data_IF_116210254148
#
_entry.id   IF_116210254148
#
_cell.length_a   1.000
_cell.length_b   1.000
_cell.length_c   1.000
_cell.angle_alpha   90.00
_cell.angle_beta   90.00
_cell.angle_gamma   90.00
#
_symmetry.space_group_name_H-M   'P 1'
#
loop_
_entity.id
_entity.type
_entity.pdbx_description
1 polymer ?
#
# COMPACT_ATOMS: atom_id res chain seq x y z
N UNK A 1 78.80 32.94 28.49
CA UNK A 1 79.56 31.38 28.72
C UNK A 1 78.33 31.12 28.69
N UNK A 2 77.19 30.41 27.77
CA UNK A 2 77.32 29.77 26.60
C UNK A 2 75.53 29.91 26.38
N UNK A 3 74.63 29.84 24.93
CA UNK A 3 74.52 29.60 23.85
C UNK A 3 74.09 28.26 23.79
N UNK A 4 72.29 28.07 23.22
CA UNK A 4 71.95 27.50 22.25
C UNK A 4 70.31 27.46 22.40
N UNK A 5 69.56 27.31 21.57
CA UNK A 5 69.17 27.71 20.31
C UNK A 5 68.47 27.49 19.65
N UNK A 6 67.99 28.15 18.07
CA UNK A 6 67.86 27.70 17.15
C UNK A 6 66.37 28.11 17.23
N UNK A 7 65.42 29.45 16.35
CA UNK A 7 64.87 29.00 14.98
C UNK A 7 63.82 28.38 15.13
N UNK A 8 62.49 28.45 15.20
CA UNK A 8 61.54 28.06 14.93
C UNK A 8 59.87 28.74 13.83
N UNK A 9 60.47 28.62 12.75
CA UNK A 9 59.62 29.84 11.83
C UNK A 9 58.63 28.90 11.56
N UNK A 10 57.43 28.97 12.53
CA UNK A 10 55.82 27.93 11.85
C UNK A 10 54.86 29.61 13.07
N UNK A 11 54.61 30.34 12.50
CA UNK A 11 53.15 30.73 12.30
C UNK A 11 52.11 31.14 11.20
N UNK A 12 52.83 30.82 10.21
CA UNK A 12 52.12 31.31 8.80
C UNK A 12 51.09 30.20 7.99
N UNK A 13 51.48 28.65 8.76
CA UNK A 13 51.31 27.24 8.21
C UNK A 13 49.40 27.23 8.67
N UNK A 14 49.81 27.56 9.75
CA UNK A 14 48.53 27.25 10.12
C UNK A 14 46.98 27.97 10.07
N UNK A 15 47.70 29.20 9.98
CA UNK A 15 46.91 30.59 9.57
C UNK A 15 45.89 29.83 8.33
N UNK A 16 46.40 29.55 7.09
CA UNK A 16 45.69 29.50 5.81
C UNK A 16 45.59 28.21 5.66
N UNK A 17 45.58 26.94 6.42
CA UNK A 17 44.89 25.91 6.62
C UNK A 17 43.88 26.20 6.62
N UNK A 18 43.45 26.68 8.23
CA UNK A 18 42.00 27.31 8.29
C UNK A 18 41.25 28.17 7.09
N UNK A 19 41.96 28.68 6.62
CA UNK A 19 41.24 29.87 5.27
C UNK A 19 40.36 28.65 4.30
N UNK A 20 41.70 27.56 4.15
CA UNK A 20 41.23 26.51 3.27
C UNK A 20 40.16 25.81 3.52
N UNK A 21 39.51 25.32 4.57
CA UNK A 21 38.49 25.27 4.79
C UNK A 21 37.12 25.67 4.52
N UNK A 22 37.63 26.99 4.22
CA UNK A 22 36.14 28.21 4.25
C UNK A 22 35.37 28.57 2.86
N UNK A 23 36.55 28.17 1.63
CA UNK A 23 36.84 28.57 0.03
C UNK A 23 35.87 27.54 -0.45
N UNK A 24 35.54 26.32 -0.32
CA UNK A 24 34.86 25.65 -0.81
C UNK A 24 33.51 24.78 -0.22
N UNK A 25 32.51 24.96 -0.07
CA UNK A 25 31.35 25.02 0.22
C UNK A 25 30.20 26.23 -0.22
N UNK A 26 29.63 26.33 -1.02
CA UNK A 26 28.16 27.21 -1.28
C UNK A 26 27.23 26.89 -0.14
N UNK A 27 27.55 26.67 1.03
CA UNK A 27 26.01 26.50 2.37
C UNK A 27 26.25 27.94 3.14
N UNK A 28 25.03 28.83 3.76
CA UNK A 28 25.06 29.42 4.38
C UNK A 28 24.85 28.85 5.61
N UNK A 29 25.64 28.61 6.81
CA UNK A 29 26.11 27.97 7.82
C UNK A 29 26.58 29.36 9.09
N UNK A 30 25.66 29.65 9.88
CA UNK A 30 25.66 30.14 11.19
C UNK A 30 26.28 29.60 12.32
N UNK A 31 27.19 29.40 12.53
CA UNK A 31 27.67 28.44 13.78
C UNK A 31 28.32 29.64 14.83
N UNK A 32 27.79 28.71 16.12
CA UNK A 32 28.10 29.91 17.35
C UNK A 32 28.86 28.86 18.05
N UNK A 33 30.17 28.99 18.76
CA UNK A 33 31.23 28.58 19.03
C UNK A 33 31.30 29.46 20.59
N UNK A 34 31.19 27.89 21.15
CA UNK A 34 30.87 28.57 23.04
C UNK A 34 32.22 27.58 23.43
N UNK A 35 33.15 28.72 23.83
CA UNK A 35 34.43 27.86 24.80
C UNK A 35 34.29 27.46 25.99
N UNK A 36 34.75 26.47 26.23
CA UNK A 36 34.63 25.89 28.11
C UNK A 36 36.45 25.91 27.87
N UNK A 37 36.80 26.11 29.12
CA UNK A 37 38.28 26.15 29.93
C UNK A 37 38.98 24.93 29.53
N UNK A 38 38.68 23.85 28.80
CA UNK A 38 39.07 22.63 28.86
C UNK A 38 38.77 22.01 27.63
N UNK A 39 39.66 21.51 26.88
CA UNK A 39 40.36 21.66 25.09
C UNK A 39 39.56 20.53 24.50
N UNK A 40 38.12 20.91 24.38
CA UNK A 40 37.20 19.81 23.71
C UNK A 40 36.42 20.84 22.98
N UNK A 41 36.53 20.75 21.52
CA UNK A 41 35.78 21.39 20.82
C UNK A 41 34.52 20.56 20.62
N UNK A 42 33.55 20.50 21.10
CA UNK A 42 32.49 20.05 20.62
C UNK A 42 31.61 20.60 19.13
N UNK A 43 31.76 19.85 18.11
CA UNK A 43 31.07 20.66 16.88
C UNK A 43 29.29 20.24 17.33
N UNK A 44 28.42 20.87 17.78
CA UNK A 44 26.93 20.51 17.98
C UNK A 44 26.40 20.76 16.38
N UNK A 45 25.94 20.06 15.56
CA UNK A 45 24.93 20.40 14.82
C UNK A 45 23.85 20.97 14.95
N UNK A 46 23.41 22.08 14.18
CA UNK A 46 21.85 22.58 14.79
C UNK A 46 21.38 22.69 13.13
N UNK A 47 20.99 21.55 12.08
CA UNK A 47 20.22 21.46 11.38
C UNK A 47 19.76 20.59 11.90
N UNK A 48 18.13 20.70 11.07
CA UNK A 48 17.00 19.05 10.76
C UNK A 48 16.30 19.45 12.18
N UNK A 49 16.38 19.25 12.88
CA UNK A 49 14.78 18.99 13.90
C UNK A 49 13.53 20.09 13.55
N UNK A 50 13.46 21.35 13.02
CA UNK A 50 12.05 21.43 12.64
C UNK A 50 11.41 20.76 11.26
N UNK A 51 12.63 20.13 10.43
CA UNK A 51 11.95 19.87 8.87
C UNK A 51 11.60 18.27 9.11
N UNK A 52 12.25 17.68 9.82
CA UNK A 52 12.36 16.36 10.95
C UNK A 52 10.91 16.62 11.49
N UNK A 53 10.46 17.18 12.51
CA UNK A 53 8.89 18.08 13.37
C UNK A 53 7.94 18.20 12.28
N UNK A 54 8.13 18.86 11.25
CA UNK A 54 7.07 18.95 10.41
C UNK A 54 7.06 17.52 9.08
N UNK A 55 7.68 17.11 8.77
CA UNK A 55 7.87 15.53 8.25
C UNK A 55 6.98 14.58 9.52
N UNK A 56 7.17 14.55 10.64
CA UNK A 56 6.77 13.20 11.90
C UNK A 56 5.19 14.18 11.59
N UNK A 57 5.26 15.37 11.89
CA UNK A 57 3.59 16.12 12.35
C UNK A 57 2.48 15.52 10.83
N UNK A 58 3.25 16.29 9.62
CA UNK A 58 2.43 15.39 8.51
C UNK A 58 2.28 14.10 8.10
N UNK A 59 2.90 13.46 8.70
CA UNK A 59 2.84 11.75 8.75
C UNK A 59 1.93 11.02 9.64
N UNK A 60 2.15 11.77 10.50
CA UNK A 60 0.90 11.69 11.86
C UNK A 60 -0.64 11.88 11.24
N UNK A 61 -0.99 13.35 11.21
CA UNK A 61 -1.43 13.59 10.16
C UNK A 61 -2.26 13.04 9.22
N UNK A 62 -1.46 12.26 8.67
CA UNK A 62 -1.81 11.26 7.12
C UNK A 62 -2.37 10.26 7.66
N UNK A 63 -1.72 9.57 8.82
CA UNK A 63 -2.05 8.49 9.47
C UNK A 63 -3.80 8.66 10.32
N UNK A 64 -4.14 9.42 10.20
CA UNK A 64 -5.26 10.03 11.30
C UNK A 64 -6.29 10.29 10.38
N UNK A 65 -5.53 10.86 9.07
CA UNK A 65 -6.94 10.45 8.02
C UNK A 65 -7.43 9.17 7.79
N UNK A 66 -6.33 8.86 7.69
CA UNK A 66 -6.29 7.18 6.93
C UNK A 66 -7.20 6.14 8.22
N UNK A 67 -6.99 6.21 9.42
CA UNK A 67 -7.81 5.78 10.52
C UNK A 67 -9.31 6.12 10.43
N UNK A 68 -9.26 7.17 9.95
CA UNK A 68 -11.26 8.14 9.70
C UNK A 68 -11.62 7.16 8.30
N UNK A 69 -11.26 6.38 7.49
CA UNK A 69 -11.68 5.55 6.50
C UNK A 69 -12.23 4.23 6.85
N UNK A 70 -13.22 3.91 5.72
CA UNK A 70 -14.49 2.68 6.01
C UNK A 70 -14.02 2.02 4.69
N UNK A 71 -13.90 0.76 4.79
CA UNK A 71 -13.31 0.01 3.93
C UNK A 71 -14.69 -1.10 3.89
N UNK A 72 -15.09 -1.12 2.57
CA UNK A 72 -16.12 -2.64 2.67
C UNK A 72 -15.41 -3.80 1.55
N UNK A 73 -14.75 -4.97 1.81
CA UNK A 73 -14.68 -5.95 0.90
C UNK A 73 -15.81 -7.31 0.97
N UNK A 74 -15.84 -7.57 -0.40
CA UNK A 74 -17.00 -8.87 -0.49
C UNK A 74 -16.13 -9.55 -1.02
N UNK A 75 -15.89 -10.81 -0.13
CA UNK A 75 -15.77 -12.15 -0.75
C UNK A 75 -17.16 -12.81 -1.37
N UNK A 76 -16.66 -12.96 -2.42
CA UNK A 76 -17.34 -13.18 -3.58
C UNK A 76 -18.24 -15.02 -3.28
N UNK A 77 -19.29 -14.87 -3.86
CA UNK A 77 -19.83 -16.19 -3.39
C UNK A 77 -20.35 -16.76 -2.38
N UNK A 78 -20.90 -17.67 -1.64
CA UNK A 78 -20.41 -18.57 -0.14
C UNK A 78 -21.98 -19.63 -0.24
N UNK A 79 -22.05 -20.27 0.78
CA UNK A 79 -23.27 -20.77 1.29
C UNK A 79 -23.29 -22.14 -0.06
N UNK A 80 -24.55 -22.32 -0.37
CA UNK A 80 -24.70 -23.09 -1.58
C UNK A 80 -23.88 -22.45 -3.03
N UNK A 81 -23.42 -21.69 -3.36
CA UNK A 81 -22.83 -21.20 -4.41
C UNK A 81 -21.40 -20.83 -3.49
N UNK A 82 -20.77 -21.85 -4.89
CA UNK A 82 -19.36 -22.39 -4.75
C UNK A 82 -18.34 -21.57 -5.21
N UNK A 83 -18.66 -20.77 -6.06
CA UNK A 83 -18.20 -20.19 -7.29
C UNK A 83 -17.80 -21.34 -8.03
N UNK A 84 -16.30 -21.24 -8.81
CA UNK A 84 -15.84 -21.96 -9.44
C UNK A 84 -15.61 -23.14 -8.81
N UNK A 85 -15.12 -24.24 -9.15
CA UNK A 85 -14.02 -25.38 -8.76
C UNK A 85 -13.21 -26.21 -9.30
N UNK A 86 -12.77 -27.26 -8.53
CA UNK A 86 -12.18 -27.80 -9.23
C UNK A 86 -11.63 -28.92 -8.28
N UNK A 87 -12.39 -30.13 -8.13
CA UNK A 87 -12.31 -31.53 -6.89
C UNK A 87 -12.92 -30.69 -5.90
N UNK A 88 -12.56 -30.71 -4.85
CA UNK A 88 -12.53 -29.80 -2.95
C UNK A 88 -12.14 -28.64 -3.09
N UNK A 89 -11.52 -27.81 -3.80
CA UNK A 89 -10.94 -26.61 -3.91
C UNK A 89 -12.42 -25.18 -4.49
N UNK A 90 -12.25 -25.43 -3.79
CA UNK A 90 -14.03 -24.10 -4.15
C UNK A 90 -13.99 -22.29 -4.07
N UNK A 91 -13.73 -22.12 -4.78
CA UNK A 91 -13.68 -20.51 -5.08
C UNK A 91 -14.07 -19.43 -4.07
N UNK A 92 -15.03 -19.86 -3.11
CA UNK A 92 -15.65 -19.08 -1.99
C UNK A 92 -15.48 -18.84 -1.29
N UNK A 93 -14.21 -20.39 -0.61
CA UNK A 93 -13.37 -20.38 0.61
C UNK A 93 -11.84 -19.63 0.14
N UNK A 94 -11.31 -19.61 -1.11
CA UNK A 94 -10.22 -18.71 -1.30
C UNK A 94 -10.76 -17.66 -1.31
N UNK A 95 -11.58 -16.77 -1.88
CA UNK A 95 -12.29 -15.87 -1.78
C UNK A 95 -12.50 -15.65 -0.58
N UNK A 96 -13.19 -15.85 0.92
CA UNK A 96 -12.61 -15.86 2.12
C UNK A 96 -11.67 -15.56 2.81
N UNK A 97 -10.78 -16.47 2.64
CA UNK A 97 -9.19 -16.40 3.30
C UNK A 97 -8.57 -15.10 2.34
N UNK A 98 -8.21 -14.96 1.39
CA UNK A 98 -7.90 -13.64 0.57
C UNK A 98 -8.48 -12.06 1.41
N UNK A 99 -9.90 -12.03 1.59
CA UNK A 99 -10.46 -11.09 2.04
C UNK A 99 -10.57 -10.92 3.28
N UNK A 100 -9.96 -12.33 4.14
CA UNK A 100 -9.70 -12.34 5.79
C UNK A 100 -8.18 -11.25 6.02
N UNK A 101 -7.39 -11.85 4.64
CA UNK A 101 -6.00 -11.05 5.00
C UNK A 101 -5.52 -9.40 4.80
N UNK A 102 -6.73 -9.56 3.80
CA UNK A 102 -6.24 -8.14 3.03
C UNK A 102 -7.17 -7.03 5.01
N UNK A 103 -8.17 -7.88 4.98
CA UNK A 103 -8.92 -7.21 6.27
C UNK A 103 -8.14 -6.93 7.25
N UNK A 104 -7.25 -8.38 7.99
CA UNK A 104 -6.27 -7.68 8.90
C UNK A 104 -5.14 -6.76 8.54
N UNK A 105 -4.47 -6.76 7.38
CA UNK A 105 -3.81 -6.20 7.11
C UNK A 105 -4.37 -4.71 7.10
N UNK A 106 -5.39 -3.79 6.90
CA UNK A 106 -5.80 -2.77 6.64
C UNK A 106 -5.86 -2.40 8.11
N UNK A 107 -6.75 -3.11 9.16
CA UNK A 107 -7.12 -3.01 10.16
C UNK A 107 -5.74 -3.24 11.04
N UNK A 108 -4.77 -3.87 10.74
CA UNK A 108 -3.66 -3.24 11.34
C UNK A 108 -3.03 -1.53 10.73
N UNK A 109 -3.43 -1.07 9.73
CA UNK A 109 -2.77 0.07 9.85
C UNK A 109 -3.87 1.59 10.31
N UNK A 110 -5.17 0.84 11.22
CA UNK A 110 -5.99 2.03 11.81
C UNK A 110 -7.64 1.96 11.02
N UNK A 111 -7.62 0.92 9.82
CA UNK A 111 -9.11 1.34 8.60
C UNK A 111 -9.93 0.59 9.40
N UNK A 112 -10.72 1.03 9.36
CA UNK A 112 -12.38 -0.02 9.82
C UNK A 112 -12.76 -0.65 8.42
N UNK A 113 -12.78 -1.64 8.85
CA UNK A 113 -13.31 -2.70 7.79
C UNK A 113 -14.31 -3.47 7.87
N UNK A 114 -15.20 -3.78 7.27
CA UNK A 114 -16.84 -4.30 7.20
C UNK A 114 -16.15 -5.39 5.83
N UNK A 115 -16.62 -6.60 6.22
CA UNK A 115 -16.98 -7.57 5.20
C UNK A 115 -18.28 -8.14 4.56
N UNK A 116 -19.16 -8.31 3.94
CA UNK A 116 -20.27 -8.77 3.19
C UNK A 116 -20.54 -9.94 4.41
N UNK A 117 -19.34 -10.81 4.29
CA UNK A 117 -20.23 -12.45 4.94
C UNK A 117 -18.56 -12.24 5.83
N UNK A 118 -18.30 -13.25 6.66
CA UNK A 118 -17.37 -13.46 7.50
C UNK A 118 -17.25 -14.91 7.64
N UNK A 119 -17.96 -15.51 7.18
CA UNK A 119 -18.33 -16.96 7.41
C UNK A 119 -19.08 -17.64 6.15
N UNK A 120 -18.87 -18.74 5.80
CA UNK A 120 -19.67 -19.65 4.59
C UNK A 120 -20.98 -19.38 4.60
N UNK A 121 -21.70 -18.63 4.12
CA UNK A 121 -23.08 -17.78 3.73
C UNK A 121 -23.15 -17.03 2.35
N UNK A 122 -24.08 -17.38 1.63
CA UNK A 122 -24.38 -16.65 0.40
C UNK A 122 -25.07 -15.49 0.97
N UNK A 123 -24.74 -14.38 0.72
CA UNK A 123 -25.65 -13.23 0.09
C UNK A 123 -25.60 -12.46 -1.12
N UNK A 124 -27.51 -12.39 -1.08
CA UNK A 124 -27.94 -12.03 -2.62
C UNK A 124 -26.98 -10.52 -2.72
N UNK A 125 -27.05 -10.41 -4.06
CA UNK A 125 -25.80 -9.03 -4.80
C UNK A 125 -27.11 -8.11 -4.04
N UNK A 126 -28.44 -7.72 -4.09
CA UNK A 126 -28.92 -6.29 -3.62
C UNK A 126 -28.80 -5.93 -2.00
N UNK A 127 -28.67 -7.61 -1.50
CA UNK A 127 -28.55 -7.22 0.14
C UNK A 127 -26.87 -7.14 0.00
N UNK A 128 -25.77 -7.20 -0.61
CA UNK A 128 -24.40 -6.33 -1.20
C UNK A 128 -25.04 -5.23 -1.33
N UNK A 129 -25.40 -5.06 -2.38
CA UNK A 129 -25.64 -3.29 -2.36
C UNK A 129 -26.00 -2.65 -1.54
N UNK A 130 -27.21 -2.68 -0.74
CA UNK A 130 -27.74 -2.08 0.31
C UNK A 130 -26.89 -2.07 1.53
N UNK A 131 -26.10 -3.01 1.75
CA UNK A 131 -25.29 -3.11 2.97
C UNK A 131 -23.69 -2.11 2.92
N UNK A 132 -23.25 -2.15 1.46
CA UNK A 132 -22.13 -1.30 0.89
C UNK A 132 -22.56 0.32 1.13
N UNK A 133 -23.93 0.43 0.48
CA UNK A 133 -24.50 2.07 0.28
C UNK A 133 -25.04 1.95 1.72
N UNK A 134 -24.93 1.65 2.25
CA UNK A 134 -25.73 1.69 4.15
C UNK A 134 -24.63 2.28 4.48
N UNK A 135 -23.43 1.66 4.55
CA UNK A 135 -22.39 1.89 4.69
C UNK A 135 -21.29 3.30 4.60
N UNK A 136 -22.00 3.60 2.84
CA UNK A 136 -20.97 4.49 2.26
C UNK A 136 -19.55 4.50 2.72
N UNK A 137 -18.94 3.68 2.24
CA UNK A 137 -17.55 3.45 2.74
C UNK A 137 -17.00 4.16 1.61
N UNK A 138 -15.36 4.33 1.92
CA UNK A 138 -14.42 4.99 1.09
C UNK A 138 -14.32 4.06 -0.65
N UNK A 139 -13.96 3.03 -0.36
CA UNK A 139 -14.03 2.01 -1.37
C UNK A 139 -14.71 0.71 -1.27
N UNK A 140 -15.42 -0.02 -2.45
CA UNK A 140 -16.26 -1.10 -1.76
C UNK A 140 -14.86 -2.57 -2.85
N UNK A 141 -14.24 -3.20 -2.45
CA UNK A 141 -13.76 -4.17 -3.39
C UNK A 141 -14.12 -5.23 -3.34
N UNK A 142 -14.30 -6.07 -4.24
CA UNK A 142 -14.78 -7.63 -4.27
C UNK A 142 -13.92 -8.18 -5.01
N UNK A 143 -13.85 -9.20 -3.62
CA UNK A 143 -12.90 -10.55 -4.22
C UNK A 143 -13.09 -12.16 -4.85
N UNK A 144 -12.19 -12.38 -6.30
CA UNK A 144 -13.04 -13.45 -6.95
C UNK A 144 -11.67 -14.22 -7.38
N UNK A 145 -12.42 -15.76 -7.59
CA UNK A 145 -11.13 -15.98 -8.42
C UNK A 145 -11.22 -16.71 -10.31
N UNK A 146 -11.11 -16.45 -10.89
CA UNK A 146 -11.56 -16.50 -12.40
C UNK A 146 -11.20 -18.22 -12.74
N UNK A 147 -12.15 -18.15 -13.55
CA UNK A 147 -12.03 -19.66 -14.00
C UNK A 147 -12.33 -19.51 -15.82
N UNK A 148 -11.50 -20.61 -16.71
CA UNK A 148 -11.48 -20.52 -18.29
C UNK A 148 -11.54 -21.76 -18.10
N UNK A 149 -12.61 -22.31 -19.45
CA UNK A 149 -12.41 -23.66 -20.28
C UNK A 149 -11.32 -24.11 -20.36
N UNK A 150 -10.72 -23.31 -21.09
CA UNK A 150 -8.75 -23.88 -21.41
C UNK A 150 -8.06 -23.52 -20.29
N UNK A 151 -7.43 -24.18 -19.48
CA UNK A 151 -6.20 -23.94 -18.48
C UNK A 151 -5.36 -23.40 -18.88
N UNK A 152 -4.83 -22.83 -20.14
CA UNK A 152 -3.97 -22.22 -20.41
C UNK A 152 -3.76 -20.48 -19.63
N UNK A 153 -4.95 -20.20 -19.93
CA UNK A 153 -5.20 -18.68 -18.96
C UNK A 153 -4.62 -18.49 -17.43
N UNK A 154 -4.41 -17.75 -17.29
CA UNK A 154 -3.40 -17.23 -15.70
C UNK A 154 -3.66 -15.99 -15.17
N UNK A 155 -2.65 -15.59 -14.25
CA UNK A 155 -2.59 -14.41 -13.63
C UNK A 155 -3.67 -13.52 -12.94
N UNK A 156 -3.47 -12.71 -12.58
CA UNK A 156 -4.82 -11.69 -11.74
C UNK A 156 -4.76 -11.00 -12.49
N UNK A 157 -6.23 -10.06 -12.19
CA UNK A 157 -6.98 -8.95 -12.96
C UNK A 157 -7.56 -8.35 -12.10
N UNK A 158 -7.96 -6.99 -12.37
CA UNK A 158 -8.94 -5.91 -11.90
C UNK A 158 -9.92 -5.47 -12.32
N UNK A 159 -10.96 -5.09 -11.94
CA UNK A 159 -12.37 -4.96 -13.29
C UNK A 159 -12.24 -3.90 -12.27
N UNK A 160 -13.48 -3.20 -13.37
CA UNK A 160 -13.79 -1.90 -12.68
C UNK A 160 -15.07 -1.57 -13.76
N UNK A 161 -16.16 -1.26 -13.33
CA UNK A 161 -17.03 -0.45 -13.94
C UNK A 161 -17.97 0.78 -13.78
N UNK A 162 -18.12 1.56 -14.74
CA UNK A 162 -18.78 2.68 -14.41
C UNK A 162 -20.61 2.74 -14.93
N UNK A 163 -21.38 3.27 -14.37
CA UNK A 163 -23.18 2.91 -15.11
C UNK A 163 -23.38 4.26 -15.33
N UNK A 164 -23.09 4.48 -17.00
CA UNK A 164 -23.44 5.57 -17.40
C UNK A 164 -22.04 7.25 -17.32
N UNK A 165 -20.68 6.43 -16.84
CA UNK A 165 -19.68 7.36 -16.63
C UNK A 165 -19.49 7.60 -15.27
N UNK A 166 -20.88 7.06 -14.53
CA UNK A 166 -20.75 7.56 -13.00
C UNK A 166 -19.36 6.79 -12.07
N UNK A 167 -18.77 7.98 -11.41
CA UNK A 167 -17.18 7.51 -11.12
C UNK A 167 -16.03 6.99 -12.11
N UNK A 168 -16.08 7.28 -12.82
CA UNK A 168 -14.86 6.41 -13.87
C UNK A 168 -13.46 6.33 -13.92
N UNK A 169 -13.36 8.06 -13.30
CA UNK A 169 -11.79 7.92 -12.88
C UNK A 169 -11.73 7.50 -11.68
N UNK A 170 -12.20 7.80 -10.62
CA UNK A 170 -12.11 6.88 -9.37
C UNK A 170 -11.95 5.53 -9.70
N UNK A 171 -12.56 4.92 -10.31
CA UNK A 171 -13.03 3.45 -10.57
C UNK A 171 -11.76 3.05 -11.49
N UNK A 172 -11.44 3.64 -12.31
CA UNK A 172 -10.52 3.44 -12.88
C UNK A 172 -8.91 3.50 -12.40
N UNK A 173 -8.91 4.14 -11.50
CA UNK A 173 -7.64 4.73 -10.57
C UNK A 173 -7.59 3.79 -9.64
N UNK A 174 -8.54 3.71 -8.50
CA UNK A 174 -8.39 2.15 -7.68
C UNK A 174 -8.03 0.93 -7.93
N UNK A 175 -8.94 0.47 -9.79
CA UNK A 175 -8.32 -0.72 -10.54
C UNK A 175 -6.91 -0.47 -10.45
N UNK A 176 -6.10 0.32 -11.08
CA UNK A 176 -5.16 0.86 -11.62
C UNK A 176 -3.88 0.27 -10.28
N UNK A 177 -4.13 0.89 -8.95
CA UNK A 177 -3.30 0.77 -7.71
C UNK A 177 -4.12 -0.60 -7.21
N UNK A 178 -4.66 -1.06 -7.20
CA UNK A 178 -4.89 -2.64 -6.71
C UNK A 178 -3.68 -3.35 -7.75
N UNK A 179 -3.98 -3.36 -9.22
CA UNK A 179 -3.36 -4.13 -10.16
C UNK A 179 -2.47 -3.68 -9.57
N UNK A 180 -1.55 -2.95 -9.93
CA UNK A 180 0.08 -2.37 -9.96
C UNK A 180 0.62 -3.07 -8.58
N UNK A 181 -0.20 -3.08 -6.95
CA UNK A 181 0.38 -3.92 -6.02
C UNK A 181 0.34 -5.28 -6.26
N UNK A 182 -0.83 -5.92 -6.61
CA UNK A 182 -1.26 -7.42 -6.65
C UNK A 182 -0.52 -7.58 -7.79
N UNK A 183 0.93 -7.08 -8.13
CA UNK A 183 1.79 -7.63 -9.12
C UNK A 183 2.82 -7.51 -8.63
N UNK A 184 3.36 -6.67 -8.32
CA UNK A 184 4.74 -6.27 -7.70
C UNK A 184 5.33 -7.13 -6.84
N UNK A 185 4.99 -8.47 -6.29
CA UNK A 185 5.74 -9.54 -5.90
C UNK A 185 6.32 -10.35 -6.64
N UNK A 186 5.80 -10.33 -8.27
CA UNK A 186 5.92 -10.87 -9.24
C UNK A 186 5.56 -12.69 -8.95
N UNK A 187 4.41 -12.60 -8.72
CA UNK A 187 4.31 -14.06 -7.92
C UNK A 187 2.92 -14.33 -9.14
N UNK A 188 2.09 -13.44 -9.06
CA UNK A 188 1.24 -13.30 -10.01
C UNK A 188 1.43 -12.67 -11.73
N UNK A 189 1.06 -13.54 -12.80
CA UNK A 189 1.09 -12.92 -14.18
C UNK A 189 0.20 -11.61 -14.23
N UNK A 190 0.62 -10.54 -14.58
CA UNK A 190 -0.31 -9.38 -15.09
C UNK A 190 -1.31 -9.65 -16.13
N UNK A 191 -2.56 -9.11 -15.65
CA UNK A 191 -3.41 -9.19 -17.20
C UNK A 191 -4.22 -7.64 -17.08
N UNK A 192 -3.22 -6.95 -16.13
CA UNK A 192 -4.36 -5.46 -16.02
C UNK A 192 -5.59 -5.77 -15.61
N UNK A 193 -5.66 -4.10 -15.29
CA UNK A 193 -7.33 -3.91 -15.41
C UNK A 193 -8.38 -4.30 -16.81
N UNK A 194 -9.43 -4.45 -16.27
CA UNK A 194 -10.79 -4.27 -16.95
C UNK A 194 -12.30 -3.63 -17.25
N UNK A 195 -12.61 -3.06 -17.82
CA UNK A 195 -13.99 -2.20 -17.57
C UNK A 195 -14.89 -3.30 -18.09
N UNK A 196 -15.68 -4.38 -17.42
CA UNK A 196 -16.68 -5.36 -17.71
C UNK A 196 -18.32 -4.47 -16.60
N UNK A 197 -19.07 -5.13 -17.36
CA UNK A 197 -20.49 -5.07 -16.67
C UNK A 197 -20.60 -5.96 -15.49
N UNK A 198 -19.54 -6.05 -14.36
CA UNK A 198 -20.32 -7.09 -13.28
C UNK A 198 -21.64 -6.78 -12.57
N UNK A 199 -22.57 -7.92 -12.00
CA UNK A 199 -23.51 -7.10 -11.41
C UNK A 199 -23.14 -6.62 -10.08
N UNK A 200 -22.16 -6.78 -9.43
CA UNK A 200 -21.75 -6.60 -8.15
C UNK A 200 -21.54 -5.07 -7.73
N UNK A 201 -20.62 -4.47 -9.13
CA UNK A 201 -19.97 -3.32 -9.54
C UNK A 201 -21.01 -2.84 -9.65
N UNK A 202 -22.29 -2.63 -10.28
CA UNK A 202 -23.58 -1.32 -10.17
C UNK A 202 -23.95 -1.59 -9.00
N UNK A 203 -23.95 -2.21 -7.93
CA UNK A 203 -24.75 -1.58 -6.74
C UNK A 203 -24.18 -0.74 -5.78
N UNK A 204 -22.65 -0.41 -6.28
CA UNK A 204 -22.10 0.31 -5.08
C UNK A 204 -22.22 2.18 -5.73
N UNK A 205 -22.57 2.43 -4.68
CA UNK A 205 -22.87 4.26 -5.21
C UNK A 205 -21.24 4.84 -4.39
N UNK A 206 -20.14 4.09 -4.47
CA UNK A 206 -18.51 4.33 -3.30
C UNK A 206 -17.91 3.84 -5.19
N UNK A 207 -17.14 4.29 -5.13
CA UNK A 207 -15.94 3.55 -6.05
C UNK A 207 -15.57 2.60 -5.49
N UNK A 208 -15.58 1.61 -6.50
CA UNK A 208 -15.31 0.10 -6.13
C UNK A 208 -14.51 -0.81 -7.49
N UNK A 209 -13.87 -1.64 -7.05
CA UNK A 209 -13.43 -2.49 -8.20
C UNK A 209 -13.81 -3.93 -7.86
N UNK A 210 -13.49 -5.26 -8.65
CA UNK A 210 -13.04 -6.67 -8.45
C UNK A 210 -11.91 -7.08 -8.83
N UNK A 211 -11.45 -7.67 -7.94
CA UNK A 211 -10.13 -8.57 -7.98
C UNK A 211 -10.42 -10.17 -8.80
N UNK A 212 -9.40 -10.47 -9.59
CA UNK A 212 -9.69 -12.05 -9.87
C UNK A 212 -8.65 -12.47 -10.09
N UNK A 213 -8.22 -13.42 -8.89
CA UNK A 213 -7.36 -13.68 -7.80
C UNK A 213 -6.58 -14.51 -8.50
N UNK A 214 -6.26 -14.66 -10.08
CA UNK A 214 -5.92 -15.80 -10.82
C UNK A 214 -7.17 -16.76 -10.97
N UNK A 215 -6.26 -17.82 -12.28
CA UNK A 215 -7.32 -18.69 -12.49
C UNK A 215 -7.26 -19.81 -12.07
N UNK A 216 -8.43 -20.71 -11.22
CA UNK A 216 -8.43 -21.78 -10.74
C UNK A 216 -8.56 -23.18 -11.96
N UNK A 217 -8.52 -22.93 -12.96
CA UNK A 217 -8.24 -23.50 -14.21
C UNK A 217 -7.04 -24.05 -14.11
N UNK A 218 -6.43 -23.00 -14.31
CA UNK A 218 -4.85 -23.42 -14.75
C UNK A 218 -4.07 -24.29 -14.07
N UNK A 219 -3.12 -25.16 -13.81
CA UNK A 219 -2.60 -25.63 -12.79
C UNK A 219 -1.58 -24.43 -12.23
N UNK A 220 -0.59 -23.71 -12.75
CA UNK A 220 -0.10 -22.97 -11.94
C UNK A 220 -0.40 -21.94 -10.99
N UNK A 221 -1.82 -21.51 -11.15
CA UNK A 221 -2.20 -20.48 -10.51
C UNK A 221 -2.77 -21.19 -9.33
N UNK A 222 -3.62 -22.55 -9.76
CA UNK A 222 -4.52 -23.29 -8.67
C UNK A 222 -3.27 -23.92 -7.28
N UNK A 223 -2.39 -23.78 -8.25
CA UNK A 223 -1.28 -24.44 -6.77
C UNK A 223 -0.32 -23.12 -5.79
N UNK A 224 -1.25 -21.96 -6.44
CA UNK A 224 -1.14 -20.70 -5.44
C UNK A 224 -1.83 -20.51 -4.66
N UNK A 225 -3.37 -20.62 -5.39
CA UNK A 225 -4.36 -20.67 -4.76
C UNK A 225 -4.71 -21.49 -3.90
N UNK A 226 -3.81 -22.81 -3.44
CA UNK A 226 -4.21 -23.61 -2.29
C UNK A 226 -2.52 -23.12 -1.19
N UNK A 227 -1.72 -22.35 -1.34
CA UNK A 227 -0.62 -21.94 -1.30
C UNK A 227 -1.24 -20.36 0.13
N UNK A 228 -1.42 -21.26 1.68
CA UNK A 228 -2.02 -19.92 2.52
C UNK A 228 -0.93 -18.65 2.42
N UNK A 229 0.76 -18.96 2.12
CA UNK A 229 1.16 -17.52 2.27
C UNK A 229 1.25 -16.93 1.29
N UNK A 230 0.80 -17.55 0.30
CA UNK A 230 0.65 -16.71 -1.17
C UNK A 230 -1.10 -16.30 -1.05
N UNK A 231 -1.83 -16.95 -0.81
CA UNK A 231 -2.98 -15.88 -0.62
C UNK A 231 -2.98 -14.63 0.28
N UNK A 232 -2.36 -14.80 1.75
CA UNK A 232 -1.65 -14.00 2.62
C UNK A 232 -0.88 -12.98 1.81
N UNK A 233 -0.27 -12.56 0.77
CA UNK A 233 0.63 -11.99 0.36
C UNK A 233 -0.46 -11.02 -0.74
N UNK A 234 -1.55 -12.06 -1.43
CA UNK A 234 -2.36 -11.07 -2.23
C UNK A 234 -3.15 -10.68 -1.50
N UNK A 235 -3.52 -10.76 -0.36
CA UNK A 235 -4.71 -9.74 0.26
C UNK A 235 -4.01 -9.14 1.07
N UNK A 236 -2.73 -8.97 0.99
CA UNK A 236 -2.00 -7.84 1.63
C UNK A 236 -1.63 -6.78 0.53
N UNK A 237 -1.10 -7.45 -0.78
CA UNK A 237 -0.77 -6.53 -1.62
C UNK A 237 -2.67 -5.65 -2.53
N UNK A 238 -3.78 -6.60 -2.30
CA UNK A 238 -4.64 -5.93 -2.43
C UNK A 238 -5.00 -4.59 -1.26
N UNK A 239 -4.73 -4.68 0.08
CA UNK A 239 -4.77 -3.84 0.91
C UNK A 239 -4.18 -2.32 0.53
N UNK A 240 -2.58 -2.90 0.12
CA UNK A 240 -1.73 -1.68 0.01
C UNK A 240 -2.19 -1.25 -1.23
N UNK A 241 -3.03 -1.67 -2.58
CA UNK A 241 -3.22 -0.97 -3.36
C UNK A 241 -4.76 0.09 -3.25
N UNK A 242 -5.67 -0.67 -2.30
CA UNK A 242 -6.39 0.44 -2.14
C UNK A 242 -6.03 1.54 -0.83
N UNK A 243 -4.93 1.64 0.64
CA UNK A 243 -3.96 2.04 0.73
C UNK A 243 -3.64 3.48 -0.14
N UNK A 244 -2.77 3.44 -0.81
CA UNK A 244 -2.33 3.64 -2.10
C UNK A 244 -3.50 4.66 -2.77
N UNK A 245 -4.33 4.25 -2.96
CA UNK A 245 -5.46 4.99 -3.72
C UNK A 245 -6.08 6.15 -2.87
N UNK A 246 -6.63 5.72 -1.75
CA UNK A 246 -6.52 6.52 -0.77
C UNK A 246 -6.04 7.53 -0.24
N UNK A 247 -4.75 7.22 -0.04
CA UNK A 247 -3.57 8.28 0.24
C UNK A 247 -3.00 9.13 -1.12
N UNK A 248 -3.56 8.65 -2.30
CA UNK A 248 -3.41 9.90 -3.37
C UNK A 248 -4.90 10.78 -3.51
N UNK A 249 -5.66 10.72 -2.03
CA UNK A 249 -6.76 11.43 -2.05
C UNK A 249 -7.24 12.53 -0.57
N UNK A 250 -5.57 12.19 -0.17
CA UNK A 250 -5.70 12.92 0.93
C UNK A 250 -4.75 13.89 1.39
#
# INVERSE_FOLDING_TARGET
>A
MAKNKEKGLIPCIFSILLILLFLNTNTRLSRIILINSETNIVLAEKKDTLEENKMSLRSEKKMDKLSDKVIVLDPGHGGKDKGTSIGNLYEKDINLKIAFHTKKYLEKKGIKVFMTREDDKLIPLKEIGKFVNNIGPEVFVSIHVNSFKESKYNGISTYYYDVNGFQNEERIQLAETIQKESVMDGIWYDRGIRKQNIAVLRYSNSPCALVECGFITNPGDRNKLQDEKILKSTGENIAKGIINYIMSKI
#
